data_IF_621058595893
#
_entry.id   IF_621058595893
#
_cell.length_a   1.000
_cell.length_b   1.000
_cell.length_c   1.000
_cell.angle_alpha   90.00
_cell.angle_beta   90.00
_cell.angle_gamma   90.00
#
_symmetry.space_group_name_H-M   'P 1'
#
loop_
_entity.id
_entity.type
_entity.pdbx_description
1 polymer ?
#
# COMPACT_ATOMS: atom_id res chain seq x y z
N UNK A 1 2.08 24.13 -10.19
CA UNK A 1 1.02 23.71 -10.99
C UNK A 1 -0.26 24.26 -10.72
N UNK A 2 -1.09 23.90 -11.78
CA UNK A 2 -2.49 24.71 -12.06
C UNK A 2 -3.25 23.76 -11.26
N UNK A 3 -4.30 23.95 -10.38
CA UNK A 3 -5.57 23.27 -9.74
C UNK A 3 -5.90 22.26 -10.34
N UNK A 4 -6.34 23.12 -11.42
CA UNK A 4 -7.49 21.91 -12.27
C UNK A 4 -6.37 20.99 -13.12
N UNK A 5 -5.13 21.37 -13.45
CA UNK A 5 -4.46 19.96 -13.80
C UNK A 5 -4.28 19.35 -12.92
N UNK A 6 -4.07 18.90 -11.52
CA UNK A 6 -3.75 18.03 -10.91
C UNK A 6 -5.27 17.12 -10.67
N UNK A 7 -5.93 17.99 -10.36
CA UNK A 7 -7.70 17.73 -10.62
C UNK A 7 -7.71 16.41 -11.99
N UNK A 8 -7.49 17.28 -13.00
CA UNK A 8 -7.97 15.78 -14.07
C UNK A 8 -6.88 14.99 -14.71
N UNK A 9 -5.95 15.46 -13.63
CA UNK A 9 -4.81 14.17 -13.72
C UNK A 9 -5.26 12.92 -13.12
N UNK A 10 -5.80 13.83 -11.52
CA UNK A 10 -6.71 12.23 -10.78
C UNK A 10 -7.53 11.77 -11.26
N UNK A 11 -8.60 12.51 -11.65
CA UNK A 11 -9.62 12.02 -12.55
C UNK A 11 -9.60 10.97 -13.46
N UNK A 12 -8.59 11.37 -14.29
CA UNK A 12 -7.73 9.79 -15.64
C UNK A 12 -7.21 9.29 -15.03
N UNK A 13 -7.07 9.37 -14.02
CA UNK A 13 -6.04 8.07 -13.01
C UNK A 13 -7.35 6.62 -13.27
N UNK A 14 -6.99 5.76 -13.70
CA UNK A 14 -7.49 5.11 -13.87
C UNK A 14 -6.25 3.44 -13.53
N UNK A 15 -7.23 2.12 -12.75
CA UNK A 15 -6.33 1.20 -12.52
C UNK A 15 -6.78 0.67 -13.61
N UNK A 16 -5.18 -0.28 -14.49
CA UNK A 16 -4.80 -0.74 -15.28
C UNK A 16 -4.45 -1.99 -15.01
N UNK A 17 -5.03 -2.71 -13.96
CA UNK A 17 -4.79 -3.89 -13.37
C UNK A 17 -3.69 -3.88 -12.05
N UNK A 18 -3.07 -3.07 -12.09
CA UNK A 18 -1.51 -3.03 -10.91
C UNK A 18 -2.69 -2.34 -9.72
N UNK A 19 -2.73 -2.92 -9.09
CA UNK A 19 -3.25 -2.16 -7.82
C UNK A 19 -2.09 -1.50 -6.80
N UNK A 20 -0.73 -1.90 -6.81
CA UNK A 20 0.19 -1.17 -6.65
C UNK A 20 0.70 0.19 -7.04
N UNK A 21 0.77 0.33 -8.57
CA UNK A 21 0.97 0.88 -9.46
C UNK A 21 -0.59 2.02 -9.21
N UNK A 22 -1.40 1.72 -9.31
CA UNK A 22 -2.71 2.48 -8.58
C UNK A 22 -2.49 3.19 -7.22
N UNK A 23 -2.08 2.29 -6.24
CA UNK A 23 -1.88 3.21 -5.10
C UNK A 23 -1.14 4.13 -4.80
N UNK A 24 0.39 3.97 -5.06
CA UNK A 24 1.34 4.85 -6.07
C UNK A 24 1.44 6.20 -6.39
N UNK A 25 0.73 5.83 -7.32
CA UNK A 25 0.01 7.47 -8.08
C UNK A 25 -0.50 7.99 -7.61
N UNK A 26 -1.95 7.41 -7.06
CA UNK A 26 -3.23 8.16 -6.13
C UNK A 26 -2.13 8.80 -4.98
N UNK A 27 -1.39 8.09 -4.43
CA UNK A 27 -0.30 9.01 -3.16
C UNK A 27 0.32 10.35 -3.51
N UNK A 28 0.85 10.42 -4.72
CA UNK A 28 1.76 11.19 -5.34
C UNK A 28 0.65 12.25 -5.77
N UNK A 29 -0.59 12.12 -6.28
CA UNK A 29 -1.52 12.95 -6.46
C UNK A 29 -2.39 13.80 -4.84
N UNK A 30 -1.97 12.93 -4.20
CA UNK A 30 -3.22 13.43 -2.94
C UNK A 30 -2.02 14.18 -2.66
N UNK A 31 -0.82 14.13 -2.50
CA UNK A 31 0.32 15.41 -1.75
C UNK A 31 0.27 16.64 -2.77
N UNK A 32 0.19 16.44 -4.67
CA UNK A 32 -0.12 17.35 -4.99
C UNK A 32 -0.62 17.94 -5.05
N UNK A 33 -2.18 17.67 -4.89
CA UNK A 33 -3.32 18.48 -4.15
C UNK A 33 -3.54 19.17 -2.69
N UNK A 34 -2.78 18.71 -1.82
CA UNK A 34 -2.33 19.29 -0.91
C UNK A 34 -1.27 20.85 -1.14
N UNK A 35 -0.28 20.09 -2.05
CA UNK A 35 0.15 21.12 -2.56
C UNK A 35 0.14 22.48 -3.16
N UNK A 36 -1.28 22.35 -3.77
CA UNK A 36 -2.20 23.29 -4.70
C UNK A 36 -3.45 23.75 -3.91
N UNK A 37 -3.52 23.61 -2.49
CA UNK A 37 -4.38 24.13 -1.66
C UNK A 37 -5.86 23.46 -2.19
N UNK A 38 -6.32 22.44 -2.53
CA UNK A 38 -7.41 22.21 -3.06
C UNK A 38 -8.06 21.58 -1.65
N UNK A 39 -9.27 22.41 -1.78
CA UNK A 39 -10.07 22.10 -0.27
C UNK A 39 -11.17 21.34 -0.78
N UNK A 40 -10.97 19.72 -0.56
CA UNK A 40 -12.44 19.00 -0.69
C UNK A 40 -12.64 18.40 0.90
N UNK A 41 -13.60 17.72 1.24
CA UNK A 41 -13.80 17.09 2.12
C UNK A 41 -12.53 15.49 2.80
N UNK A 42 -12.01 15.05 3.06
CA UNK A 42 -11.12 14.07 3.16
C UNK A 42 -12.25 12.85 2.65
N UNK A 43 -13.20 12.49 2.59
CA UNK A 43 -13.64 11.53 2.36
C UNK A 43 -14.09 11.30 1.01
N UNK A 44 -14.29 12.53 0.15
CA UNK A 44 -14.37 12.92 -1.07
C UNK A 44 -13.37 11.61 -1.73
N UNK A 45 -12.36 12.19 -1.60
CA UNK A 45 -11.10 11.50 -2.04
C UNK A 45 -11.25 10.26 -2.08
N UNK A 46 -11.48 9.55 -0.46
CA UNK A 46 -11.65 8.21 -0.67
C UNK A 46 -12.93 7.31 -1.35
N UNK A 47 -13.75 8.17 -1.57
CA UNK A 47 -15.00 7.87 -2.20
C UNK A 47 -14.18 7.78 -3.73
N UNK A 48 -13.84 8.50 -4.53
CA UNK A 48 -12.80 8.79 -5.56
C UNK A 48 -12.16 7.45 -5.80
N UNK A 49 -11.25 7.08 -4.82
CA UNK A 49 -9.92 6.08 -4.61
C UNK A 49 -11.29 4.83 -4.64
N UNK A 50 -12.12 4.58 -4.05
CA UNK A 50 -12.30 3.24 -4.23
C UNK A 50 -13.65 2.98 -5.40
N UNK A 51 -14.31 3.95 -5.70
CA UNK A 51 -14.79 4.39 -7.70
C UNK A 51 -14.36 3.83 -8.82
N UNK A 52 -12.88 4.00 -8.56
CA UNK A 52 -12.46 3.48 -9.56
C UNK A 52 -11.66 2.67 -9.11
N UNK A 53 -11.50 1.71 -8.20
CA UNK A 53 -10.58 0.20 -7.97
C UNK A 53 -12.39 -0.47 -8.05
N UNK A 54 -13.53 -0.13 -7.73
CA UNK A 54 -14.40 -0.72 -8.25
C UNK A 54 -15.00 -1.13 -9.46
N UNK A 55 -14.20 -1.51 -10.92
CA UNK A 55 -14.03 -1.88 -11.88
C UNK A 55 -13.56 -3.02 -11.56
N UNK A 56 -12.43 -3.15 -10.82
CA UNK A 56 -11.62 -4.73 -10.95
C UNK A 56 -12.58 -5.44 -9.85
N UNK A 57 -13.41 -6.55 -10.51
CA UNK A 57 -14.01 -7.70 -9.86
C UNK A 57 -13.40 -8.79 -8.81
N UNK A 58 -11.96 -8.67 -8.57
CA UNK A 58 -10.68 -9.65 -7.73
C UNK A 58 -11.12 -8.62 -6.64
N UNK A 59 -11.07 -7.43 -5.92
CA UNK A 59 -11.34 -6.42 -4.98
C UNK A 59 -12.94 -6.31 -4.43
N UNK A 60 -13.74 -6.41 -5.35
CA UNK A 60 -14.76 -6.32 -5.05
C UNK A 60 -15.58 -6.93 -3.31
N UNK A 61 -15.06 -7.86 -2.98
CA UNK A 61 -15.19 -8.15 -1.32
C UNK A 61 -14.50 -7.15 -0.40
N UNK A 62 -12.87 -6.82 -0.71
CA UNK A 62 -12.56 -5.69 0.07
C UNK A 62 -13.24 -4.81 -0.05
N UNK A 63 -13.77 -3.89 -0.90
CA UNK A 63 -14.19 -2.60 -1.35
C UNK A 63 -15.53 -2.53 -0.64
N UNK A 64 -16.06 -3.46 -0.77
CA UNK A 64 -17.36 -3.58 0.13
C UNK A 64 -17.01 -3.36 1.50
N UNK A 65 -15.54 -4.11 2.39
CA UNK A 65 -15.89 -3.86 3.40
C UNK A 65 -15.02 -2.53 3.81
N UNK A 66 -14.36 -2.04 2.87
CA UNK A 66 -13.38 -0.62 3.12
C UNK A 66 -14.66 0.92 3.03
N UNK A 67 -15.57 0.26 2.60
CA UNK A 67 -16.84 1.49 1.87
C UNK A 67 -17.38 1.81 3.42
N UNK A 68 -17.95 0.52 4.11
CA UNK A 68 -18.56 0.63 5.15
C UNK A 68 -17.66 0.90 6.48
N UNK A 69 -16.58 1.40 6.04
CA UNK A 69 -15.46 1.78 7.87
C UNK A 69 -15.39 3.13 7.27
N UNK A 70 -16.49 4.12 8.17
CA UNK A 70 -16.63 5.56 7.64
C UNK A 70 -15.26 6.41 8.49
N UNK A 71 -14.46 5.46 9.44
CA UNK A 71 -13.50 6.13 9.84
C UNK A 71 -12.19 6.08 8.99
N UNK A 72 -11.86 5.08 8.30
CA UNK A 72 -11.26 5.00 7.28
C UNK A 72 -11.46 5.76 6.18
N UNK A 73 -12.85 6.35 5.18
CA UNK A 73 -13.26 6.77 4.83
C UNK A 73 -12.86 8.46 4.74
N UNK A 74 -12.76 8.65 6.24
CA UNK A 74 -12.21 9.98 6.75
C UNK A 74 -10.85 10.20 6.30
N UNK A 75 -9.94 9.05 6.17
CA UNK A 75 -8.54 9.23 6.33
C UNK A 75 -7.90 8.43 5.00
N UNK A 76 -7.94 8.60 3.58
CA UNK A 76 -7.79 8.44 2.81
C UNK A 76 -5.85 8.05 2.58
N UNK A 77 -5.04 8.58 3.11
CA UNK A 77 -3.74 8.11 3.38
C UNK A 77 -3.95 6.48 3.64
N UNK A 78 -4.64 6.69 4.88
CA UNK A 78 -4.68 4.63 5.91
C UNK A 78 -5.98 4.20 4.95
N UNK A 79 -6.59 4.65 4.02
CA UNK A 79 -7.67 3.74 3.13
C UNK A 79 -6.65 3.12 2.10
N UNK A 80 -5.62 3.60 1.62
CA UNK A 80 -4.86 3.74 0.53
C UNK A 80 -3.36 2.11 1.43
N UNK A 81 -2.93 2.74 2.40
CA UNK A 81 -2.15 2.18 3.46
C UNK A 81 -2.76 0.48 3.68
N UNK A 82 -4.25 0.34 3.94
CA UNK A 82 -5.17 -0.83 3.97
C UNK A 82 -5.13 -1.48 2.71
N UNK A 83 -5.08 -0.75 1.52
CA UNK A 83 -5.35 -1.29 -0.08
C UNK A 83 -3.66 -1.77 -0.37
N UNK A 84 -2.78 -1.52 0.10
CA UNK A 84 -1.28 -2.01 -0.11
C UNK A 84 -1.41 -3.34 0.80
N UNK A 85 -1.77 -3.10 1.78
CA UNK A 85 -1.63 -4.30 2.69
C UNK A 85 -2.22 -5.73 2.51
N UNK A 86 -3.91 -5.47 1.64
CA UNK A 86 -4.45 -6.31 0.85
C UNK A 86 -3.31 -6.97 -0.36
N UNK A 87 -2.43 -6.20 -1.51
CA UNK A 87 -1.74 -6.24 -2.20
C UNK A 87 -0.81 -7.40 -1.26
N UNK A 88 -0.03 -7.32 -0.88
CA UNK A 88 1.21 -7.64 0.04
C UNK A 88 0.58 -9.13 0.60
N UNK A 89 -0.46 -8.89 0.86
CA UNK A 89 -1.12 -10.72 1.94
C UNK A 89 -1.60 -11.39 0.95
N UNK A 90 -2.08 -10.88 -0.62
CA UNK A 90 -2.16 -11.53 -1.16
C UNK A 90 -0.82 -12.45 -1.96
N UNK A 91 0.35 -11.31 -2.10
CA UNK A 91 1.65 -11.69 -2.44
C UNK A 91 2.05 -13.00 -1.83
N UNK A 92 1.68 -12.74 -0.70
CA UNK A 92 2.45 -13.90 0.62
C UNK A 92 1.93 -14.87 0.24
N UNK A 93 0.43 -14.96 0.12
CA UNK A 93 -0.35 -16.05 0.16
C UNK A 93 0.11 -16.64 -0.92
N UNK A 94 0.42 -16.04 -2.31
CA UNK A 94 0.66 -17.10 -3.37
C UNK A 94 2.29 -18.07 -3.57
N UNK A 95 3.24 -17.35 -2.61
CA UNK A 95 4.58 -17.66 -1.95
C UNK A 95 4.29 -18.85 -1.22
N UNK A 96 2.88 -18.45 -0.41
CA UNK A 96 2.81 -19.82 0.35
C UNK A 96 2.01 -20.94 0.49
N UNK A 97 1.65 -20.74 -1.33
CA UNK A 97 0.73 -21.51 -1.54
C UNK A 97 0.69 -23.54 -1.53
N UNK A 98 2.09 -23.56 -0.97
CA UNK A 98 2.84 -25.24 -0.50
C UNK A 98 1.78 -25.84 0.77
N UNK A 99 1.39 -24.72 1.43
CA UNK A 99 0.36 -25.16 2.73
C UNK A 99 -0.37 -24.33 3.13
N UNK A 100 -1.79 -24.95 2.93
CA UNK A 100 -3.24 -25.13 4.21
C UNK A 100 -3.75 -23.89 4.00
N UNK A 101 -5.19 -24.34 4.29
CA UNK A 101 -6.13 -22.97 3.90
C UNK A 101 -6.58 -22.50 5.22
N UNK A 102 -6.82 -20.87 5.17
CA UNK A 102 -8.04 -19.83 5.88
C UNK A 102 -8.53 -20.44 7.36
N UNK A 103 -7.92 -19.56 8.21
CA UNK A 103 -8.54 -18.98 9.37
C UNK A 103 -8.08 -18.00 10.41
N UNK A 104 -7.51 -17.02 9.71
CA UNK A 104 -6.56 -15.91 10.65
C UNK A 104 -7.49 -14.67 10.77
N UNK A 105 -8.22 -14.34 10.11
CA UNK A 105 -9.06 -13.14 9.48
C UNK A 105 -9.23 -12.48 10.88
N UNK A 106 -9.29 -12.82 12.24
CA UNK A 106 -9.96 -12.23 13.39
C UNK A 106 -8.68 -11.36 14.66
N UNK A 107 -7.03 -11.70 14.15
CA UNK A 107 -6.11 -11.77 14.87
C UNK A 107 -5.00 -10.72 14.77
N UNK A 108 -5.85 -9.08 14.31
CA UNK A 108 -4.46 -8.25 13.88
C UNK A 108 -5.23 -6.60 13.77
N UNK A 109 -5.73 -6.81 15.14
CA UNK A 109 -6.10 -5.31 16.13
C UNK A 109 -5.49 -4.68 17.12
N UNK A 110 -4.35 -5.65 17.39
CA UNK A 110 -3.13 -5.52 18.61
C UNK A 110 -1.71 -5.83 18.31
N UNK A 111 -1.37 -5.70 17.24
CA UNK A 111 0.22 -6.49 16.83
C UNK A 111 0.71 -5.17 16.07
N UNK A 112 1.95 -4.71 17.36
CA UNK A 112 2.07 -3.42 17.20
C UNK A 112 3.26 -4.36 15.89
N UNK A 113 3.19 -3.68 14.74
CA UNK A 113 3.82 -4.23 13.46
C UNK A 113 5.62 -3.46 13.45
N UNK A 114 6.47 -4.11 13.75
CA UNK A 114 7.77 -3.95 13.87
C UNK A 114 8.09 -3.58 12.29
N UNK A 115 8.37 -2.49 12.07
CA UNK A 115 9.13 -1.77 11.04
C UNK A 115 10.02 -2.63 10.66
N UNK A 116 10.07 -3.49 9.69
CA UNK A 116 11.33 -4.39 9.16
C UNK A 116 12.36 -3.08 8.55
N UNK A 117 12.76 -2.40 8.78
CA UNK A 117 14.42 -1.84 8.00
C UNK A 117 15.21 -3.11 7.18
N UNK A 118 15.09 -3.24 6.02
CA UNK A 118 16.29 -3.76 5.14
C UNK A 118 17.67 -3.15 4.81
N UNK A 119 17.99 -3.75 4.71
CA UNK A 119 19.67 -3.50 3.75
C UNK A 119 19.41 -3.97 2.90
N UNK A 120 20.28 -3.06 1.98
CA UNK A 120 20.55 -3.66 0.14
C UNK A 120 21.69 -3.29 -0.13
N UNK A 121 22.47 -3.32 -1.19
CA UNK A 121 23.64 -3.53 -1.97
C UNK A 121 24.90 -2.78 -1.17
N UNK A 122 25.10 -3.76 -0.18
CA UNK A 122 26.48 -3.19 0.58
C UNK A 122 26.04 -1.72 1.40
N UNK A 123 25.16 -1.70 1.43
CA UNK A 123 24.72 -0.25 2.23
C UNK A 123 23.60 -0.60 4.01
N UNK A 124 24.71 -0.63 4.60
CA UNK A 124 23.88 -0.93 5.94
C UNK A 124 22.95 0.77 6.74
N UNK A 125 22.00 -0.18 6.89
CA UNK A 125 21.10 0.66 7.49
C UNK A 125 21.24 0.76 9.21
N UNK A 126 21.48 1.75 9.44
CA UNK A 126 21.84 1.70 11.10
C UNK A 126 20.66 1.08 12.08
N UNK A 127 19.51 1.58 11.32
CA UNK A 127 18.06 0.99 12.38
C UNK A 127 17.65 -0.25 11.86
N UNK A 128 18.70 -0.97 11.09
CA UNK A 128 18.63 -2.07 10.99
C UNK A 128 19.18 -2.98 12.15
N UNK A 129 18.19 -3.85 13.13
CA UNK A 129 18.64 -4.50 14.59
C UNK A 129 18.82 -6.28 13.90
N UNK A 130 18.15 -7.03 12.48
CA UNK A 130 18.11 -7.72 12.29
C UNK A 130 19.22 -8.54 11.85
N UNK A 131 20.35 -8.05 11.75
CA UNK A 131 21.97 -8.00 12.09
C UNK A 131 23.06 -7.33 12.43
N UNK A 132 23.75 -7.05 12.68
CA UNK A 132 24.97 -6.37 13.16
C UNK A 132 25.82 -6.16 11.39
N UNK A 133 26.53 -4.88 11.19
CA UNK A 133 27.60 -4.79 10.00
C UNK A 133 28.37 -5.43 9.91
N UNK A 134 29.12 -6.24 10.58
CA UNK A 134 29.71 -7.53 9.80
C UNK A 134 29.20 -8.27 9.36
N UNK A 135 27.74 -8.81 9.88
CA UNK A 135 26.82 -10.06 8.57
C UNK A 135 26.10 -9.45 7.21
N UNK A 136 26.49 -8.29 6.58
CA UNK A 136 26.15 -7.59 6.36
C UNK A 136 25.75 -8.27 4.86
N UNK A 137 26.33 -9.70 4.48
CA UNK A 137 26.47 -10.71 3.18
C UNK A 137 25.84 -11.82 3.42
N UNK A 138 25.40 -12.20 4.62
CA UNK A 138 25.28 -14.03 5.26
C UNK A 138 24.22 -14.24 5.16
N UNK A 139 23.07 -13.60 4.93
CA UNK A 139 21.53 -13.91 4.70
C UNK A 139 21.12 -14.34 2.86
N UNK A 140 21.79 -14.19 2.12
CA UNK A 140 21.40 -14.57 0.65
C UNK A 140 22.38 -14.82 -0.41
N UNK A 141 22.13 -16.46 -0.37
CA UNK A 141 23.74 -17.18 -0.65
C UNK A 141 23.99 -16.62 -2.63
N UNK A 142 22.88 -16.59 -3.11
CA UNK A 142 22.48 -16.07 -4.20
C UNK A 142 23.02 -14.68 -4.87
N UNK A 143 23.08 -13.79 -3.78
CA UNK A 143 23.67 -12.44 -4.14
C UNK A 143 25.02 -11.72 -3.99
N UNK A 144 25.84 -12.85 -3.58
CA UNK A 144 27.00 -13.01 -3.64
C UNK A 144 27.91 -12.43 -4.73
N UNK A 145 28.82 -11.65 -5.18
CA UNK A 145 29.63 -11.53 -6.62
C UNK A 145 30.71 -12.46 -6.56
N UNK A 146 31.07 -13.27 -7.67
CA UNK A 146 31.98 -13.81 -7.63
C UNK A 146 33.40 -13.74 -7.14
#
# INVERSE_FOLDING_TARGET
>A
MKKGRVWMNLKNLNNTGYLHSYINNTQRFLLELQSVSVKLPPQIFSYIILEKLGKNSSLAQVLERLILNDNLLAKPDKLLLRLQEYTNIQATQIITKDSTPVSDLILLSEHQFKITHFCYNGIHNPKCTTHTKEYFGAKIPHLQPP
#
